data_IF_267044826807
#
_entry.id   IF_267044826807
#
_cell.length_a   1.000
_cell.length_b   1.000
_cell.length_c   1.000
_cell.angle_alpha   90.00
_cell.angle_beta   90.00
_cell.angle_gamma   90.00
#
_symmetry.space_group_name_H-M   'P 1'
#
loop_
_entity.id
_entity.type
_entity.pdbx_description
1 polymer ?
#
# COMPACT_ATOMS: atom_id res chain seq x y z
N UNK A 1 1.62 8.98 16.83
CA UNK A 1 2.60 9.39 16.02
C UNK A 1 3.67 9.14 16.56
N UNK A 2 4.36 8.96 17.55
CA UNK A 2 5.75 9.06 17.89
C UNK A 2 6.67 7.58 17.15
N UNK A 3 5.90 6.84 17.03
CA UNK A 3 6.66 5.79 16.50
C UNK A 3 7.54 5.60 14.95
N UNK A 4 5.99 6.79 14.04
CA UNK A 4 6.15 7.19 12.68
C UNK A 4 7.36 8.20 12.97
N UNK A 5 7.36 9.21 13.73
CA UNK A 5 8.78 10.12 13.54
C UNK A 5 10.48 9.58 13.66
N UNK A 6 9.86 8.76 14.70
CA UNK A 6 11.16 7.98 15.42
C UNK A 6 11.58 7.17 14.12
N UNK A 7 10.81 6.90 13.13
CA UNK A 7 11.23 6.06 12.21
C UNK A 7 11.77 7.14 10.70
N UNK A 8 10.87 8.11 10.71
CA UNK A 8 11.57 9.56 9.76
C UNK A 8 13.03 10.15 10.31
N UNK A 9 12.96 10.06 11.37
CA UNK A 9 14.44 10.76 12.45
C UNK A 9 15.29 9.43 11.72
N UNK A 10 14.96 8.31 11.87
CA UNK A 10 16.05 7.03 11.43
C UNK A 10 16.07 7.28 10.05
N UNK A 11 15.83 7.09 9.28
CA UNK A 11 15.75 7.50 7.96
C UNK A 11 16.28 8.70 7.26
N UNK A 12 16.20 9.92 8.00
CA UNK A 12 17.09 11.26 7.95
C UNK A 12 18.25 11.18 8.15
N UNK A 13 18.62 10.15 9.52
CA UNK A 13 19.75 10.94 9.84
C UNK A 13 21.18 9.80 10.09
N UNK A 14 20.25 8.54 10.07
CA UNK A 14 20.90 6.84 9.83
C UNK A 14 21.07 6.88 9.14
N UNK A 15 20.10 6.67 8.12
CA UNK A 15 19.91 6.12 6.60
C UNK A 15 20.20 7.40 5.57
N UNK A 16 20.77 8.56 5.83
CA UNK A 16 20.97 9.80 5.15
C UNK A 16 20.03 9.72 3.97
N UNK A 17 18.68 9.11 4.06
CA UNK A 17 17.83 9.70 2.82
C UNK A 17 17.77 11.15 2.81
N UNK A 18 17.02 11.53 1.21
CA UNK A 18 16.70 12.76 0.95
C UNK A 18 15.26 13.25 1.87
N UNK A 19 15.36 14.14 2.49
CA UNK A 19 14.22 15.08 2.96
C UNK A 19 12.46 14.74 2.28
N UNK A 20 12.76 14.89 0.71
CA UNK A 20 11.82 14.04 -0.71
C UNK A 20 11.40 12.20 -0.05
N UNK A 21 12.56 12.03 -0.13
CA UNK A 21 12.33 10.73 0.13
C UNK A 21 11.74 10.53 1.58
N UNK A 22 12.34 10.92 2.59
CA UNK A 22 11.55 10.97 4.00
C UNK A 22 10.22 10.88 3.86
N UNK A 23 9.45 12.43 2.85
CA UNK A 23 8.21 12.58 2.97
C UNK A 23 7.35 11.74 2.60
N UNK A 24 8.01 10.85 1.37
CA UNK A 24 7.03 10.03 0.85
C UNK A 24 7.24 8.62 1.86
N UNK A 25 7.87 7.94 2.70
CA UNK A 25 7.80 7.40 3.62
C UNK A 25 6.35 7.42 4.48
N UNK A 26 6.42 9.22 5.05
CA UNK A 26 5.52 9.49 5.90
C UNK A 26 4.38 9.59 5.22
N UNK A 27 4.36 9.94 4.06
CA UNK A 27 2.96 9.69 3.37
C UNK A 27 1.98 8.36 3.27
N UNK A 28 3.22 7.58 2.89
CA UNK A 28 2.49 6.16 2.66
C UNK A 28 2.28 5.95 4.28
N UNK A 29 2.88 5.91 4.85
CA UNK A 29 2.94 5.15 6.52
C UNK A 29 1.26 5.74 7.11
N UNK A 30 1.07 7.04 7.25
CA UNK A 30 0.22 7.66 7.36
C UNK A 30 -1.19 7.32 6.38
N UNK A 31 -0.84 7.12 5.63
CA UNK A 31 -2.26 6.26 4.14
C UNK A 31 -2.56 5.00 4.92
N UNK A 32 -1.90 3.99 5.38
CA UNK A 32 -2.16 3.28 5.83
C UNK A 32 -2.68 3.21 7.32
N UNK A 33 -2.25 3.92 8.35
CA UNK A 33 -2.93 4.36 9.76
C UNK A 33 -4.20 5.17 9.44
N UNK A 34 -4.14 6.17 8.83
CA UNK A 34 -5.88 6.32 8.31
C UNK A 34 -6.86 5.09 8.08
N UNK A 35 -6.35 4.29 6.97
CA UNK A 35 -7.54 3.59 6.70
C UNK A 35 -7.64 2.57 8.18
N UNK A 36 -7.01 2.14 8.68
CA UNK A 36 -6.85 1.23 9.97
C UNK A 36 -8.12 1.85 11.08
N UNK A 37 -7.48 3.16 10.91
CA UNK A 37 -7.82 3.92 12.09
C UNK A 37 -9.93 3.69 11.49
N UNK A 38 -10.05 4.37 10.61
CA UNK A 38 -11.17 3.74 9.93
C UNK A 38 -12.20 2.79 9.56
N UNK A 39 -11.50 2.05 9.96
CA UNK A 39 -11.62 0.27 9.78
C UNK A 39 -11.60 -0.34 11.51
N UNK A 40 -11.05 0.13 12.45
CA UNK A 40 -10.57 -0.17 13.65
C UNK A 40 -11.36 0.45 15.19
N UNK A 41 -10.84 2.22 14.65
CA UNK A 41 -10.67 3.20 15.49
C UNK A 41 -9.56 3.51 16.19
N UNK A 42 -9.24 3.32 17.15
CA UNK A 42 -7.86 3.55 18.01
C UNK A 42 -7.04 2.65 17.10
N UNK A 43 -5.75 2.76 16.52
CA UNK A 43 -4.98 2.12 15.32
C UNK A 43 -3.18 2.08 16.33
N UNK A 44 -3.23 1.15 17.12
CA UNK A 44 -1.98 1.02 16.98
C UNK A 44 -0.82 0.01 16.38
N UNK A 45 0.74 0.16 16.25
CA UNK A 45 0.93 -0.78 14.56
C UNK A 45 1.01 -2.02 15.21
N UNK A 46 0.51 -2.64 16.39
CA UNK A 46 0.75 -3.87 16.47
C UNK A 46 -0.55 -4.60 16.29
N UNK A 47 -1.67 -3.68 16.04
CA UNK A 47 -3.12 -3.92 15.72
C UNK A 47 -3.14 -4.20 14.00
N UNK A 48 -2.39 -3.83 13.19
CA UNK A 48 -1.62 -3.98 11.69
C UNK A 48 -1.71 -5.19 11.08
N UNK A 49 -2.42 -6.58 11.20
CA UNK A 49 -1.99 -7.56 10.60
C UNK A 49 -2.44 -7.96 9.26
N UNK A 50 -1.90 -9.40 8.70
CA UNK A 50 -1.91 -9.07 6.98
C UNK A 50 -3.44 -9.22 6.03
N UNK A 51 -4.51 -9.06 6.98
CA UNK A 51 -6.15 -8.66 6.53
C UNK A 51 -6.10 -7.33 6.69
N UNK A 52 -5.66 -6.82 7.39
CA UNK A 52 -5.92 -4.90 6.79
C UNK A 52 -5.26 -4.17 6.09
N UNK A 53 -3.70 -5.05 5.82
CA UNK A 53 -2.76 -4.54 4.76
C UNK A 53 -3.53 -4.97 3.50
N UNK A 54 -4.68 -6.19 3.48
CA UNK A 54 -4.66 -6.51 2.24
C UNK A 54 -6.37 -5.87 1.52
N UNK A 55 -6.75 -5.39 2.52
CA UNK A 55 -8.21 -4.53 2.88
C UNK A 55 -7.45 -3.36 2.20
N UNK A 56 -6.69 -2.73 2.81
CA UNK A 56 -6.17 -1.37 2.45
C UNK A 56 -5.38 -1.76 0.85
N UNK A 57 -5.10 -2.55 0.34
CA UNK A 57 -4.75 -2.89 -1.40
C UNK A 57 -5.65 -3.15 -2.14
N UNK A 58 -6.91 -3.46 -1.84
CA UNK A 58 -8.14 -3.48 -2.38
C UNK A 58 -8.30 -1.89 -2.46
N UNK A 59 -8.79 -1.50 -1.71
CA UNK A 59 -8.68 -0.27 -1.62
C UNK A 59 -7.90 0.50 -2.69
N UNK A 60 -7.04 0.57 -2.53
CA UNK A 60 -6.76 1.61 -3.31
C UNK A 60 -6.44 0.69 -4.74
N UNK A 61 -6.55 -0.54 -5.06
CA UNK A 61 -6.91 -0.94 -6.44
C UNK A 61 -7.89 0.07 -6.86
N UNK A 62 -9.07 -0.04 -5.70
CA UNK A 62 -10.38 0.53 -6.05
C UNK A 62 -10.25 1.85 -6.53
N UNK A 63 -9.66 2.73 -5.71
CA UNK A 63 -9.31 3.98 -6.37
C UNK A 63 -8.18 4.26 -7.34
N UNK A 64 -7.94 3.25 -8.24
CA UNK A 64 -7.54 3.03 -9.60
C UNK A 64 -6.41 3.50 -9.73
N UNK A 65 -5.38 3.62 -8.81
CA UNK A 65 -3.82 3.32 -8.34
C UNK A 65 -3.26 2.30 -9.24
N UNK A 66 -2.16 2.56 -9.75
CA UNK A 66 -1.62 1.39 -10.85
C UNK A 66 -1.20 0.77 -9.65
N UNK A 67 -0.45 -0.95 -10.36
CA UNK A 67 0.38 -1.71 -9.35
C UNK A 67 1.54 -1.76 -8.87
N UNK A 68 2.35 -0.77 -9.71
CA UNK A 68 3.62 -0.37 -9.55
C UNK A 68 3.82 0.64 -8.25
N UNK A 69 2.87 1.78 -8.03
CA UNK A 69 2.40 2.66 -7.37
C UNK A 69 2.22 2.01 -5.81
N UNK A 70 1.27 0.90 -5.97
CA UNK A 70 0.96 0.12 -5.08
C UNK A 70 2.27 -0.40 -4.37
N UNK A 71 2.84 -1.48 -5.39
CA UNK A 71 3.69 -1.83 -4.88
C UNK A 71 4.80 -1.29 -4.30
N UNK A 72 5.33 0.38 -4.61
CA UNK A 72 5.66 1.18 -4.24
C UNK A 72 5.26 1.53 -2.42
N UNK A 73 4.13 1.62 -2.20
CA UNK A 73 3.45 1.86 -1.04
C UNK A 73 3.73 0.71 -0.34
N UNK A 74 3.54 0.11 -0.51
CA UNK A 74 4.15 -1.68 -0.03
C UNK A 74 5.44 -1.58 0.81
N UNK A 75 6.52 -1.25 0.06
CA UNK A 75 7.78 -1.44 0.05
C UNK A 75 8.07 -0.12 1.29
N UNK A 76 7.30 0.44 1.03
CA UNK A 76 7.40 1.74 2.47
C UNK A 76 7.16 1.21 3.56
N UNK A 77 5.95 0.16 3.79
CA UNK A 77 4.88 -0.20 4.79
C UNK A 77 6.00 -1.30 5.13
N UNK A 78 6.84 -1.58 4.29
CA UNK A 78 7.49 -3.04 4.33
C UNK A 78 9.01 -2.12 5.59
N UNK A 79 9.34 -1.81 4.78
CA UNK A 79 10.30 -0.85 5.42
C UNK A 79 10.10 -0.46 7.14
N UNK A 80 9.33 -0.04 7.03
CA UNK A 80 8.53 0.70 8.89
C UNK A 80 8.41 -0.34 9.68
N UNK A 81 7.72 -1.83 9.40
CA UNK A 81 7.67 -2.82 9.80
C UNK A 81 8.83 -3.14 10.00
N UNK A 82 9.60 -3.41 9.58
CA UNK A 82 10.99 -4.14 9.61
C UNK A 82 12.05 -3.08 10.97
N UNK A 83 11.66 -1.85 11.20
CA UNK A 83 12.03 -0.92 11.58
C UNK A 83 11.71 -0.92 13.27
N UNK A 84 10.39 -0.72 13.14
CA UNK A 84 9.68 -1.41 14.53
C UNK A 84 9.70 -2.54 14.88
N UNK A 85 9.82 -4.00 14.02
CA UNK A 85 10.19 -5.06 14.36
C UNK A 85 11.98 -5.15 15.50
N UNK A 86 12.85 -4.00 14.81
CA UNK A 86 14.25 -4.31 15.37
C UNK A 86 13.98 -3.43 16.41
N UNK A 87 13.18 -2.21 16.80
CA UNK A 87 13.30 -1.75 18.10
C UNK A 87 12.28 -2.36 19.11
N UNK A 88 11.92 -3.43 18.91
CA UNK A 88 10.91 -4.66 19.70
C UNK A 88 9.58 -3.53 20.03
N UNK A 89 9.26 -2.91 18.77
CA UNK A 89 8.10 -2.31 19.01
C UNK A 89 6.69 -3.00 18.73
N UNK A 90 7.00 -4.03 17.66
CA UNK A 90 5.65 -5.42 17.37
C UNK A 90 6.86 -6.48 17.74
N UNK A 91 5.95 -7.74 17.86
CA UNK A 91 6.53 -8.42 17.48
C UNK A 91 6.73 -9.52 16.70
N UNK A 92 5.78 -9.00 15.57
CA UNK A 92 5.29 -9.74 14.20
C UNK A 92 5.24 -8.74 13.29
N UNK A 93 6.02 -8.92 11.80
CA UNK A 93 6.18 -8.48 10.76
C UNK A 93 4.81 -9.11 9.86
N UNK A 94 3.75 -7.83 10.09
CA UNK A 94 2.01 -7.93 9.29
C UNK A 94 2.34 -7.92 7.99
N UNK A 95 3.67 -7.58 7.18
CA UNK A 95 3.72 -8.19 5.64
C UNK A 95 3.95 -9.26 5.41
N UNK A 96 4.65 -10.34 6.64
CA UNK A 96 5.18 -10.76 5.71
C UNK A 96 4.89 -12.25 5.02
N UNK A 97 3.23 -12.10 4.85
CA UNK A 97 2.85 -13.35 4.17
C UNK A 97 1.65 -12.38 2.99
N UNK A 98 1.92 -10.99 2.82
CA UNK A 98 1.32 -10.41 2.13
C UNK A 98 2.20 -10.21 1.05
N UNK A 99 1.82 -9.92 -0.42
CA UNK A 99 2.24 -9.74 -1.80
C UNK A 99 1.21 -8.98 -2.55
N UNK A 100 1.92 -7.84 -2.77
CA UNK A 100 1.30 -6.90 -3.63
C UNK A 100 0.64 -7.17 -5.10
N UNK A 101 -0.22 -6.48 -6.05
CA UNK A 101 -0.55 -6.60 -7.04
C UNK A 101 0.09 -7.26 -8.34
N UNK A 102 -0.16 -7.94 -8.73
CA UNK A 102 0.66 -8.35 -10.08
C UNK A 102 1.20 -6.92 -10.87
N UNK A 103 2.01 -7.20 -11.62
CA UNK A 103 2.21 -5.96 -12.72
C UNK A 103 1.64 -6.24 -14.49
N UNK A 104 0.38 -5.96 -14.29
CA UNK A 104 -0.59 -5.87 -15.79
C UNK A 104 -2.08 -7.35 -15.18
N UNK A 105 -2.70 -7.67 -16.20
CA UNK A 105 -4.03 -6.60 -16.19
C UNK A 105 -5.15 -6.14 -14.73
N UNK A 106 -6.03 -5.30 -15.30
CA UNK A 106 -6.71 -4.95 -13.93
C UNK A 106 -7.57 -6.94 -13.60
N UNK A 107 -7.45 -7.14 -12.16
CA UNK A 107 -7.99 -7.91 -11.78
C UNK A 107 -9.67 -8.01 -11.57
N UNK A 108 -9.90 -8.84 -11.70
CA UNK A 108 -11.64 -9.31 -12.16
C UNK A 108 -12.30 -8.47 -11.34
N UNK A 109 -13.10 -7.94 -11.08
CA UNK A 109 -14.28 -7.16 -10.33
C UNK A 109 -14.89 -8.87 -9.67
N UNK A 110 -14.45 -9.38 -8.64
CA UNK A 110 -15.43 -9.68 -7.83
C UNK A 110 -15.50 -9.21 -6.65
N UNK A 111 -16.18 -8.53 -6.31
CA UNK A 111 -16.78 -7.89 -5.34
C UNK A 111 -16.98 -6.22 -5.67
N UNK A 112 -18.48 -6.27 -6.49
CA UNK A 112 -19.07 -5.53 -6.73
C UNK A 112 -20.63 -5.79 -6.86
N UNK A 113 -20.92 -6.54 -5.70
CA UNK A 113 -22.06 -6.03 -5.31
C UNK A 113 -22.33 -4.66 -5.61
N UNK A 114 -23.18 -3.89 -6.67
CA UNK A 114 -23.51 -2.66 -7.14
C UNK A 114 -22.74 -1.96 -8.14
N UNK A 115 -23.46 -1.87 -8.94
CA UNK A 115 -22.73 -1.09 -10.10
C UNK A 115 -22.17 -0.69 -10.82
N UNK A 116 -21.70 -1.41 -11.78
CA UNK A 116 -21.49 -0.46 -12.92
C UNK A 116 -21.75 -0.78 -14.57
N UNK A 117 -23.01 -0.78 -14.74
CA UNK A 117 -23.40 -0.15 -16.30
C UNK A 117 -22.88 0.65 -16.69
N UNK A 118 -21.66 0.49 -17.33
CA UNK A 118 -21.75 1.56 -19.03
C UNK A 118 -20.37 1.83 -19.41
N UNK A 119 -19.79 1.97 -20.44
CA UNK A 119 -18.53 1.76 -20.75
C UNK A 119 -17.87 0.56 -21.53
N UNK A 120 -18.55 -0.07 -22.38
CA UNK A 120 -17.96 -0.99 -23.49
C UNK A 120 -18.79 -0.86 -24.75
N UNK A 121 -18.71 0.27 -25.67
CA UNK A 121 -18.66 0.54 -26.96
C UNK A 121 -17.89 1.61 -27.31
N UNK A 122 -17.33 0.97 -28.97
CA UNK A 122 -15.92 1.49 -29.08
C UNK A 122 -14.55 1.40 -28.12
N UNK A 123 -13.95 0.72 -29.19
CA UNK A 123 -12.56 0.76 -29.78
C UNK A 123 -12.35 -0.65 -30.70
N UNK A 124 -12.78 -0.93 -31.64
CA UNK A 124 -12.00 -1.48 -32.79
C UNK A 124 -10.48 -1.53 -32.83
N UNK A 125 -10.15 -2.59 -32.45
CA UNK A 125 -8.46 -2.53 -32.87
C UNK A 125 -8.34 -3.47 -34.15
N UNK A 126 -8.03 -2.45 -35.20
CA UNK A 126 -7.81 -3.36 -36.80
C UNK A 126 -6.13 -4.04 -36.86
N UNK A 127 -6.38 -4.89 -37.88
CA UNK A 127 -5.76 -5.87 -38.55
C UNK A 127 -3.76 -5.43 -38.68
N UNK A 128 -3.05 -6.86 -38.69
CA UNK A 128 -2.19 -6.69 -39.16
C UNK A 128 -1.23 -6.46 -39.02
N UNK A 129 0.42 -6.72 -39.11
CA UNK A 129 1.30 -6.11 -39.85
C UNK A 129 2.53 -7.56 -39.44
N UNK A 130 3.27 -8.33 -40.57
CA UNK A 130 4.01 -9.39 -40.45
C UNK A 130 5.44 -8.36 -40.99
N UNK A 131 6.65 -8.71 -40.77
CA UNK A 131 7.30 -7.87 -41.43
C UNK A 131 8.70 -8.42 -40.09
#
# INVERSE_FOLDING_TARGET
MLLTDSFLDYLLHERNYSKGTVEYYRADILELQRFGEEMLGDLTPSDVDAELVREWIASLMDKGLASNTINRKLSSIRTYYKFLLRRGEVAVDPLRKVTGPKKKKPLPVFLREGEMNRLLDDMDFGEGFEG
#
